data_IF_686439690834
#
_entry.id   IF_686439690834
#
_cell.length_a   1.000
_cell.length_b   1.000
_cell.length_c   1.000
_cell.angle_alpha   90.00
_cell.angle_beta   90.00
_cell.angle_gamma   90.00
#
_symmetry.space_group_name_H-M   'P 1'
#
loop_
_entity.id
_entity.type
_entity.pdbx_description
1 polymer ?
#
# COMPACT_ATOMS: atom_id res chain seq x y z
N UNK A 1 21.38 -23.75 2.48
CA UNK A 1 20.56 -23.45 3.31
C UNK A 1 20.84 -21.64 3.22
N UNK A 2 19.73 -20.83 3.41
CA UNK A 2 20.07 -19.79 3.31
C UNK A 2 20.17 -18.73 4.58
N UNK A 3 20.84 -17.48 4.08
CA UNK A 3 21.50 -16.75 5.64
C UNK A 3 20.14 -16.37 6.79
N UNK A 4 20.28 -16.67 7.90
CA UNK A 4 19.07 -16.38 8.46
C UNK A 4 18.49 -14.75 8.39
N UNK A 5 17.41 -14.17 8.19
CA UNK A 5 16.90 -12.71 7.57
C UNK A 5 17.19 -12.13 9.55
N UNK A 6 16.60 -12.56 10.32
CA UNK A 6 16.82 -11.77 11.40
C UNK A 6 19.00 -11.26 11.96
N UNK A 7 19.52 -11.66 10.99
CA UNK A 7 21.22 -11.52 11.01
C UNK A 7 21.55 -10.70 9.70
N UNK A 8 20.27 -10.10 9.09
CA UNK A 8 20.62 -9.41 7.40
C UNK A 8 21.42 -7.85 8.47
N UNK A 9 21.70 -7.50 9.35
CA UNK A 9 22.30 -6.46 9.70
C UNK A 9 23.57 -5.67 8.83
N UNK A 10 23.61 -4.49 8.76
CA UNK A 10 24.49 -3.46 8.12
C UNK A 10 25.07 -3.08 9.15
N UNK A 11 26.15 -3.55 9.09
CA UNK A 11 27.50 -2.80 9.90
C UNK A 11 28.79 -1.33 9.35
N UNK A 12 28.64 -0.66 10.26
CA UNK A 12 29.74 0.39 9.50
C UNK A 12 31.34 -0.24 9.23
N UNK A 13 31.70 -0.02 8.22
CA UNK A 13 33.21 -0.34 7.45
C UNK A 13 34.34 -0.26 8.71
N UNK A 14 33.67 0.40 9.75
CA UNK A 14 34.57 0.84 10.83
C UNK A 14 34.93 -0.61 11.93
N UNK A 15 33.56 -1.19 11.71
CA UNK A 15 33.68 -2.26 12.89
C UNK A 15 34.27 -3.47 12.32
N UNK A 16 35.65 -4.29 13.13
CA UNK A 16 36.22 -5.36 12.88
C UNK A 16 35.43 -6.32 12.64
N UNK A 17 35.83 -7.24 11.76
CA UNK A 17 34.92 -8.50 11.40
C UNK A 17 35.00 -9.48 12.65
N UNK A 18 35.90 -9.46 13.63
CA UNK A 18 35.71 -10.34 14.89
C UNK A 18 34.60 -9.63 15.97
N UNK A 19 34.77 -8.46 16.20
CA UNK A 19 33.24 -7.64 16.76
C UNK A 19 32.15 -8.03 15.51
N UNK A 20 32.23 -8.30 14.52
CA UNK A 20 31.13 -8.53 13.77
C UNK A 20 30.50 -10.35 14.25
N UNK A 21 31.28 -10.72 14.45
CA UNK A 21 31.36 -12.23 14.62
C UNK A 21 30.69 -12.66 16.29
N UNK A 22 31.55 -11.82 17.02
CA UNK A 22 31.06 -11.93 18.59
C UNK A 22 29.36 -11.15 18.70
N UNK A 23 29.26 -10.31 17.90
CA UNK A 23 27.90 -9.61 18.11
C UNK A 23 26.90 -10.71 17.30
N UNK A 24 27.07 -11.37 16.23
CA UNK A 24 26.11 -12.09 15.55
C UNK A 24 26.18 -13.66 16.28
N UNK A 25 26.94 -14.01 16.70
CA UNK A 25 27.01 -15.31 18.09
C UNK A 25 26.55 -15.20 18.73
N UNK A 26 26.12 -13.63 19.51
CA UNK A 26 25.34 -13.23 20.67
C UNK A 26 23.88 -13.08 20.15
N UNK A 27 23.62 -12.53 19.22
CA UNK A 27 22.48 -12.27 18.59
C UNK A 27 21.51 -13.62 18.06
N UNK A 28 22.62 -14.53 17.78
CA UNK A 28 22.03 -16.13 17.25
C UNK A 28 21.84 -16.62 18.56
N UNK A 29 22.47 -16.35 19.86
CA UNK A 29 21.82 -16.89 20.72
C UNK A 29 20.47 -16.37 21.15
N UNK A 30 20.32 -15.62 21.43
CA UNK A 30 19.43 -14.41 22.30
C UNK A 30 18.06 -15.24 21.17
N UNK A 31 18.28 -15.15 19.54
CA UNK A 31 17.13 -15.86 18.34
C UNK A 31 16.53 -16.79 18.85
N UNK A 32 17.97 -17.78 18.78
CA UNK A 32 17.38 -19.26 19.01
C UNK A 32 16.60 -19.44 20.39
N UNK A 33 17.38 -19.22 21.47
CA UNK A 33 16.72 -19.13 22.84
C UNK A 33 15.74 -18.56 23.41
N UNK A 34 15.07 -17.18 22.91
CA UNK A 34 13.99 -16.47 23.15
C UNK A 34 12.95 -16.04 21.89
N UNK A 35 13.86 -15.48 20.91
CA UNK A 35 12.80 -14.91 19.85
C UNK A 35 12.04 -15.74 19.30
N UNK A 36 12.75 -17.28 18.89
CA UNK A 36 11.97 -18.20 18.34
C UNK A 36 11.00 -18.68 18.62
N UNK A 37 11.32 -19.20 19.83
CA UNK A 37 10.06 -20.06 20.99
C UNK A 37 9.26 -19.01 21.43
N UNK A 38 9.31 -17.73 21.60
CA UNK A 38 8.43 -16.64 21.77
C UNK A 38 7.35 -16.31 21.13
N UNK A 39 8.20 -16.36 19.53
CA UNK A 39 6.75 -16.35 18.59
C UNK A 39 6.37 -17.48 18.34
N UNK A 40 7.05 -18.46 18.39
CA UNK A 40 6.39 -19.42 17.96
C UNK A 40 5.14 -20.08 19.09
N UNK A 41 5.07 -19.52 20.35
CA UNK A 41 4.22 -19.97 21.56
C UNK A 41 3.35 -19.15 21.02
N UNK A 42 3.09 -17.43 21.07
CA UNK A 42 2.42 -16.41 20.60
C UNK A 42 1.25 -16.82 19.41
N UNK A 43 2.82 -17.51 18.12
CA UNK A 43 1.34 -18.14 17.16
C UNK A 43 0.71 -19.36 17.28
N UNK A 44 1.22 -20.27 18.62
CA UNK A 44 0.35 -21.38 18.63
C UNK A 44 -0.96 -20.73 19.60
N UNK A 45 -1.17 -19.98 20.90
CA UNK A 45 -1.88 -18.83 21.48
C UNK A 45 -2.54 -18.56 20.30
N UNK A 46 -2.23 -17.71 19.03
CA UNK A 46 -3.15 -17.33 18.17
C UNK A 46 -3.80 -18.26 17.34
N UNK A 47 -3.24 -19.28 16.96
CA UNK A 47 -4.07 -20.71 16.67
C UNK A 47 -5.03 -21.41 17.65
N UNK A 48 -4.88 -21.69 18.79
CA UNK A 48 -5.74 -22.85 19.74
C UNK A 48 -6.69 -22.07 20.29
N UNK A 49 -6.22 -20.61 21.47
CA UNK A 49 -6.87 -19.87 22.14
C UNK A 49 -8.12 -19.24 21.25
N UNK A 50 -6.99 -18.27 20.20
CA UNK A 50 -8.01 -17.07 19.76
C UNK A 50 -8.59 -17.02 18.45
N UNK A 51 -8.51 -17.69 17.09
CA UNK A 51 -8.81 -18.08 16.21
C UNK A 51 -10.44 -18.76 16.25
N UNK A 52 -10.42 -20.19 17.53
CA UNK A 52 -11.37 -20.82 17.60
C UNK A 52 -12.62 -19.75 17.93
N UNK A 53 -12.21 -18.47 18.54
CA UNK A 53 -13.27 -17.75 18.91
C UNK A 53 -13.32 -16.65 17.88
N UNK A 54 -12.62 -16.39 17.39
CA UNK A 54 -12.81 -15.48 15.91
C UNK A 54 -14.50 -15.14 14.68
N UNK A 55 -14.54 -14.13 14.57
CA UNK A 55 -15.61 -14.19 14.28
C UNK A 55 -15.69 -14.62 12.45
N UNK A 56 -16.73 -14.77 12.18
CA UNK A 56 -16.53 -15.27 11.10
C UNK A 56 -16.69 -14.63 10.10
N UNK A 57 -16.74 -14.88 8.75
CA UNK A 57 -17.14 -14.00 7.80
C UNK A 57 -18.34 -13.16 7.74
N UNK A 58 -19.08 -13.32 7.96
CA UNK A 58 -20.53 -12.85 8.66
C UNK A 58 -20.35 -11.94 9.09
N UNK A 59 -19.90 -11.78 10.34
CA UNK A 59 -19.02 -10.89 11.20
C UNK A 59 -17.74 -9.63 10.82
N UNK A 60 -17.50 -9.20 9.58
CA UNK A 60 -16.52 -8.85 8.86
C UNK A 60 -16.10 -7.55 10.08
N UNK A 61 -15.38 -6.76 10.33
CA UNK A 61 -14.87 -5.40 10.29
C UNK A 61 -15.18 -5.25 11.78
N UNK A 62 -14.62 -3.87 12.12
CA UNK A 62 -14.53 -3.60 13.66
C UNK A 62 -16.16 -3.16 14.60
N UNK A 63 -16.77 -3.29 13.52
CA UNK A 63 -18.39 -2.80 14.34
C UNK A 63 -18.67 -4.17 15.24
N UNK A 64 -17.87 -5.29 15.11
CA UNK A 64 -18.85 -6.48 15.60
C UNK A 64 -18.16 -7.03 16.94
N UNK A 65 -17.07 -5.47 17.16
CA UNK A 65 -16.41 -6.00 18.77
C UNK A 65 -17.25 -4.93 19.39
N UNK A 66 -17.44 -5.42 21.13
CA UNK A 66 -18.04 -4.07 21.94
C UNK A 66 -17.83 -3.05 22.24
N UNK A 67 -18.81 -1.96 21.50
CA UNK A 67 -18.01 -0.35 21.28
C UNK A 67 -17.29 -0.33 20.21
N UNK A 68 -17.64 -1.24 18.71
CA UNK A 68 -17.28 -1.62 17.86
C UNK A 68 -17.52 -0.21 16.88
N UNK A 69 -18.85 0.36 16.90
CA UNK A 69 -19.52 1.35 16.35
C UNK A 69 -18.70 2.64 16.74
N UNK A 70 -18.44 3.06 17.82
CA UNK A 70 -18.16 4.28 18.63
C UNK A 70 -16.34 3.91 18.79
N UNK A 71 -15.97 2.99 18.30
CA UNK A 71 -14.45 2.63 17.67
C UNK A 71 -14.31 3.29 16.43
N UNK A 72 -15.12 2.64 15.88
CA UNK A 72 -15.25 3.06 14.17
C UNK A 72 -15.60 4.59 14.52
N UNK A 73 -16.13 5.68 14.76
CA UNK A 73 -17.22 7.03 14.45
C UNK A 73 -15.17 7.52 15.55
N UNK A 74 -14.50 7.45 16.05
CA UNK A 74 -13.22 7.31 16.70
C UNK A 74 -12.07 7.43 15.88
N UNK A 75 -11.95 6.52 14.59
CA UNK A 75 -10.95 6.16 13.86
C UNK A 75 -11.25 7.28 12.86
N UNK A 76 -12.69 7.58 12.70
CA UNK A 76 -12.90 7.94 11.08
C UNK A 76 -12.36 9.46 11.64
N UNK A 77 -12.87 10.22 13.08
CA UNK A 77 -12.47 11.66 13.33
C UNK A 77 -11.09 11.78 13.46
N UNK A 78 -10.53 10.95 13.80
CA UNK A 78 -9.02 10.81 14.20
C UNK A 78 -8.12 10.74 12.72
N UNK A 79 -8.72 10.53 11.99
CA UNK A 79 -8.09 9.95 10.40
C UNK A 79 -8.54 11.15 9.53
N UNK A 80 -9.69 11.66 9.08
CA UNK A 80 -10.04 12.43 8.80
C UNK A 80 -10.41 14.08 9.11
N UNK A 81 -9.97 14.15 10.93
CA UNK A 81 -10.08 15.34 11.06
C UNK A 81 -11.43 16.31 11.11
N UNK A 82 -12.35 15.68 10.92
CA UNK A 82 -13.72 16.37 10.35
C UNK A 82 -14.60 15.68 11.83
N UNK A 83 -15.23 16.46 12.59
CA UNK A 83 -16.05 16.45 13.75
C UNK A 83 -17.34 15.89 13.18
N UNK A 84 -17.59 16.53 12.84
CA UNK A 84 -18.69 16.80 12.52
C UNK A 84 -19.48 15.49 11.37
N UNK A 85 -18.34 14.70 10.30
CA UNK A 85 -18.77 13.61 9.55
C UNK A 85 -19.31 12.39 10.20
N UNK A 86 -20.08 12.15 9.15
CA UNK A 86 -20.70 10.87 9.98
C UNK A 86 -19.81 10.00 8.73
N UNK A 87 -20.06 8.64 9.37
CA UNK A 87 -19.43 7.11 8.70
C UNK A 87 -20.58 7.18 7.64
N UNK A 88 -21.95 7.36 7.36
CA UNK A 88 -22.53 7.14 5.95
C UNK A 88 -22.48 8.40 5.25
N UNK A 89 -21.89 9.80 5.72
CA UNK A 89 -21.78 10.48 4.27
C UNK A 89 -20.40 10.25 3.52
N UNK A 90 -19.68 9.58 4.28
CA UNK A 90 -18.68 9.23 4.02
C UNK A 90 -18.59 7.89 2.88
N UNK A 91 -19.34 6.93 3.20
CA UNK A 91 -19.57 6.13 2.18
C UNK A 91 -20.35 6.75 1.47
N UNK A 92 -21.10 7.76 1.05
CA UNK A 92 -22.47 8.26 0.18
C UNK A 92 -21.25 8.64 -0.73
N UNK A 93 -20.47 9.90 -0.34
CA UNK A 93 -19.38 10.46 -0.66
C UNK A 93 -18.74 9.78 -1.83
N UNK A 94 -18.04 8.46 -0.90
CA UNK A 94 -17.13 7.35 -1.49
C UNK A 94 -18.13 7.06 -3.15
N UNK A 95 -19.32 6.05 -3.11
CA UNK A 95 -20.27 6.00 -3.72
C UNK A 95 -20.26 6.79 -5.02
N UNK A 96 -20.75 8.03 -4.81
CA UNK A 96 -20.93 8.75 -5.56
C UNK A 96 -19.01 9.65 -6.80
N UNK A 97 -18.20 9.45 -5.98
CA UNK A 97 -17.32 9.66 -6.46
C UNK A 97 -16.51 8.15 -7.22
N UNK A 98 -16.82 7.08 -6.95
CA UNK A 98 -16.41 5.94 -7.87
C UNK A 98 -16.98 6.23 -9.13
N UNK A 99 -18.65 6.45 -9.02
CA UNK A 99 -19.58 6.60 -10.03
C UNK A 99 -18.67 7.44 -11.28
N UNK A 100 -18.45 9.07 -10.32
CA UNK A 100 -17.75 9.95 -11.03
C UNK A 100 -16.34 9.52 -11.99
N UNK A 101 -15.76 9.01 -11.30
CA UNK A 101 -14.25 8.75 -11.92
C UNK A 101 -14.41 7.70 -12.81
N UNK A 102 -15.38 6.71 -12.95
CA UNK A 102 -15.57 5.98 -13.65
C UNK A 102 -15.90 6.55 -14.93
N UNK A 103 -16.87 7.43 -14.84
CA UNK A 103 -17.45 8.13 -16.74
C UNK A 103 -15.42 9.38 -16.76
N UNK A 104 -14.85 9.67 -16.10
CA UNK A 104 -14.19 10.16 -16.46
C UNK A 104 -12.70 9.73 -16.81
N UNK A 105 -12.54 8.21 -16.32
CA UNK A 105 -11.57 7.18 -17.06
C UNK A 105 -11.92 6.96 -18.41
N UNK A 106 -13.38 6.26 -18.74
CA UNK A 106 -13.87 5.78 -19.85
C UNK A 106 -13.85 6.78 -20.86
N UNK A 107 -14.21 8.14 -20.73
CA UNK A 107 -14.23 9.33 -21.60
C UNK A 107 -12.93 9.88 -22.25
N UNK A 108 -11.63 9.26 -21.04
CA UNK A 108 -10.13 9.48 -21.37
C UNK A 108 -9.85 8.35 -22.13
N UNK A 109 -9.81 6.82 -21.30
CA UNK A 109 -9.74 5.62 -21.71
C UNK A 109 -9.61 5.55 -23.10
N UNK A 110 -11.05 6.10 -23.51
CA UNK A 110 -11.61 5.09 -25.06
C UNK A 110 -10.56 5.94 -26.33
N UNK A 111 -9.82 6.87 -25.95
CA UNK A 111 -8.85 7.43 -27.02
C UNK A 111 -7.33 7.24 -26.57
N UNK A 112 -7.32 6.09 -25.72
CA UNK A 112 -5.87 5.88 -25.57
C UNK A 112 -5.62 3.74 -25.59
N UNK A 113 -7.14 3.60 -25.47
CA UNK A 113 -6.85 2.25 -25.80
C UNK A 113 -8.20 1.69 -26.85
N UNK A 114 -7.82 0.91 -27.53
CA UNK A 114 -8.51 -0.10 -28.74
C UNK A 114 -9.21 -0.99 -27.50
N UNK A 115 -11.04 -1.22 -28.52
CA UNK A 115 -11.58 -2.47 -27.93
C UNK A 115 -12.61 -2.26 -26.53
N UNK A 116 -12.27 -1.05 -26.02
CA UNK A 116 -12.81 -0.31 -24.40
C UNK A 116 -14.28 -0.09 -24.98
N UNK A 117 -15.42 -0.41 -24.40
CA UNK A 117 -16.78 0.39 -24.46
C UNK A 117 -17.37 0.43 -23.00
N UNK A 118 -16.64 -0.22 -22.04
CA UNK A 118 -16.83 0.46 -20.62
C UNK A 118 -16.10 0.47 -19.66
N UNK A 119 -16.34 1.73 -18.48
CA UNK A 119 -15.20 1.47 -17.70
C UNK A 119 -14.53 1.00 -17.36
N UNK A 120 -14.99 -0.45 -16.84
CA UNK A 120 -14.35 -1.33 -16.69
C UNK A 120 -13.47 -2.17 -17.07
N UNK A 121 -13.72 -2.27 -18.85
CA UNK A 121 -12.78 -2.69 -19.81
C UNK A 121 -12.13 -1.38 -20.36
N UNK A 122 -11.62 -0.48 -19.87
CA UNK A 122 -10.55 0.33 -19.56
C UNK A 122 -9.48 0.31 -18.22
N UNK A 123 -10.46 0.39 -16.90
CA UNK A 123 -9.46 0.04 -15.78
C UNK A 123 -8.87 -1.69 -16.05
N UNK A 124 -9.13 -2.79 -16.88
CA UNK A 124 -8.78 -3.73 -17.10
C UNK A 124 -7.50 -3.37 -17.81
N UNK A 125 -7.83 -2.78 -18.55
CA UNK A 125 -6.38 -2.51 -19.68
C UNK A 125 -5.50 -1.71 -18.64
N UNK A 126 -5.90 -0.62 -18.41
CA UNK A 126 -5.01 -0.05 -17.85
C UNK A 126 -3.87 -1.17 -16.43
N UNK A 127 -4.94 -1.95 -16.07
CA UNK A 127 -4.16 -3.51 -15.29
C UNK A 127 -3.08 -4.39 -16.40
N UNK A 128 -3.70 -4.57 -17.04
CA UNK A 128 -3.17 -5.52 -18.08
C UNK A 128 -2.34 -5.66 -19.12
N UNK A 129 -2.68 -4.07 -19.96
CA UNK A 129 -1.72 -4.14 -21.27
C UNK A 129 -0.16 -3.73 -21.19
N UNK A 130 0.32 -5.10 -21.59
CA UNK A 130 1.78 -4.67 -21.62
C UNK A 130 2.70 -3.01 -21.77
N UNK A 131 1.83 -2.59 -22.82
CA UNK A 131 2.20 -0.86 -23.38
C UNK A 131 2.50 -0.41 -21.61
N UNK A 132 1.55 -0.75 -20.94
CA UNK A 132 1.48 -0.08 -19.34
C UNK A 132 2.23 -0.26 -18.67
N UNK A 133 3.11 -1.11 -18.84
CA UNK A 133 4.25 -1.63 -17.55
C UNK A 133 5.76 -1.18 -18.38
N UNK A 134 6.49 -1.19 -17.06
CA UNK A 134 7.87 -0.92 -17.23
C UNK A 134 8.57 -2.02 -17.81
N UNK A 135 9.70 -1.86 -18.96
CA UNK A 135 10.76 -2.60 -19.43
C UNK A 135 11.63 -2.97 -18.48
N UNK A 136 12.19 -2.00 -17.82
CA UNK A 136 13.07 -2.17 -17.10
C UNK A 136 13.00 -1.29 -15.24
N UNK A 137 13.80 -1.46 -14.41
CA UNK A 137 14.49 -1.20 -13.70
C UNK A 137 14.84 0.43 -13.43
N UNK A 138 15.66 0.82 -15.03
CA UNK A 138 16.33 2.15 -15.36
C UNK A 138 14.70 2.71 -15.95
N UNK A 139 14.59 2.44 -16.84
CA UNK A 139 13.21 3.35 -17.10
C UNK A 139 11.94 3.55 -15.78
N UNK A 140 11.61 3.03 -14.90
CA UNK A 140 10.73 3.00 -13.86
C UNK A 140 11.36 4.35 -13.36
N UNK A 141 13.22 4.41 -12.69
CA UNK A 141 13.61 4.81 -12.31
C UNK A 141 13.63 6.45 -13.11
N UNK A 142 14.32 6.73 -14.66
CA UNK A 142 14.28 7.56 -15.18
C UNK A 142 13.02 8.37 -15.35
N UNK A 143 11.48 7.75 -15.32
CA UNK A 143 10.62 8.51 -15.29
C UNK A 143 10.02 9.11 -14.25
N UNK A 144 10.49 8.68 -13.35
CA UNK A 144 10.43 9.12 -11.92
C UNK A 144 11.29 10.29 -11.63
N UNK A 145 12.63 10.31 -11.87
CA UNK A 145 13.44 11.38 -12.23
C UNK A 145 12.55 12.75 -12.97
N UNK A 146 12.68 12.27 -14.41
CA UNK A 146 11.90 13.14 -15.48
C UNK A 146 10.56 13.91 -14.86
N UNK A 147 9.58 13.17 -14.39
CA UNK A 147 8.47 13.45 -13.60
C UNK A 147 8.95 14.91 -12.31
N UNK A 148 9.36 14.45 -11.39
CA UNK A 148 10.01 15.11 -10.65
C UNK A 148 10.61 16.34 -11.62
N UNK A 149 11.50 16.47 -12.07
CA UNK A 149 12.16 17.77 -12.54
C UNK A 149 10.89 18.74 -13.09
N UNK A 150 10.37 18.10 -14.37
CA UNK A 150 8.83 18.58 -15.05
C UNK A 150 7.97 19.06 -13.76
N UNK A 151 8.19 18.88 -12.72
CA UNK A 151 6.97 19.61 -11.55
C UNK A 151 7.97 20.14 -10.86
N UNK A 152 8.83 20.75 -10.97
CA UNK A 152 9.77 21.64 -10.09
C UNK A 152 10.09 22.79 -10.95
N UNK A 153 10.15 22.41 -12.49
CA UNK A 153 10.30 23.74 -13.64
C UNK A 153 8.92 24.14 -13.31
N UNK A 154 8.88 25.68 -13.41
CA UNK A 154 7.71 26.40 -13.22
C UNK A 154 7.28 26.68 -14.14
N UNK A 155 6.14 26.58 -14.36
CA UNK A 155 5.06 26.63 -15.45
C UNK A 155 5.46 27.85 -16.14
N UNK A 156 6.32 27.72 -17.18
CA UNK A 156 6.38 28.72 -18.22
C UNK A 156 4.74 29.95 -18.40
N UNK A 157 4.99 31.16 -17.55
CA UNK A 157 3.30 31.76 -17.79
C UNK A 157 3.55 32.28 -19.33
N UNK A 158 3.12 31.77 -20.34
CA UNK A 158 2.84 31.67 -21.92
C UNK A 158 2.29 30.88 -22.41
N UNK A 159 2.98 29.39 -22.07
CA UNK A 159 2.15 28.30 -22.81
C UNK A 159 1.02 28.21 -22.63
N UNK A 160 0.04 29.02 -23.48
CA UNK A 160 -1.59 28.37 -23.24
C UNK A 160 -1.29 27.07 -23.93
N UNK A 161 -1.87 25.70 -23.14
CA UNK A 161 -2.21 24.41 -23.69
C UNK A 161 -2.78 24.40 -25.37
N UNK A 162 -1.58 24.69 -26.10
CA UNK A 162 -1.48 24.68 -27.59
C UNK A 162 -2.70 22.85 -27.89
N UNK A 163 -3.75 22.30 -27.73
CA UNK A 163 -3.87 20.91 -28.20
C UNK A 163 -2.71 20.16 -28.18
N UNK A 164 -2.76 19.16 -27.51
CA UNK A 164 -2.93 17.91 -28.24
C UNK A 164 -4.14 17.57 -29.31
N UNK A 165 -3.23 17.79 -30.39
CA UNK A 165 -4.12 17.46 -31.61
C UNK A 165 -4.03 15.99 -31.56
N UNK A 166 -5.49 15.64 -32.04
CA UNK A 166 -6.04 13.94 -31.91
C UNK A 166 -4.98 13.73 -32.76
#
# INVERSE_FOLDING_TARGET
MGQDPLLLVNFSPEISGSEISEWKDKAKNIIEANIRPTVSAYLDQLKTEHLPKGRGDDKCGIMWIDGGEESYLRSLRKYTGHKATTVKEVHEIGLSEIERLKKEFFEIGKNVFDGVDTPEDVIHKMQTEPSMRYESKEQMLQLAIDTIERSYKPLVSGSRISKISM
#
